data_IF_491835312379
#
_entry.id   IF_491835312379
#
_cell.length_a   1.000
_cell.length_b   1.000
_cell.length_c   1.000
_cell.angle_alpha   90.00
_cell.angle_beta   90.00
_cell.angle_gamma   90.00
#
_symmetry.space_group_name_H-M   'P 1'
#
loop_
_entity.id
_entity.type
_entity.pdbx_description
1 polymer ?
#
# COMPACT_ATOMS: atom_id res chain seq x y z
N UNK A 1 -16.55 9.63 -9.41
CA UNK A 1 -15.72 8.76 -8.52
C UNK A 1 -15.81 7.16 -8.74
N UNK A 2 -15.18 6.73 -9.81
CA UNK A 2 -15.10 5.12 -9.42
C UNK A 2 -14.65 4.55 -8.38
N UNK A 3 -15.51 3.41 -7.43
CA UNK A 3 -15.27 2.95 -6.05
C UNK A 3 -14.23 2.14 -6.55
N UNK A 4 -13.34 2.08 -5.47
CA UNK A 4 -11.57 1.00 -5.31
C UNK A 4 -12.38 -0.46 -5.69
N UNK A 5 -13.55 -0.80 -5.12
CA UNK A 5 -14.19 -2.07 -5.01
C UNK A 5 -15.07 -2.15 -6.54
N UNK A 6 -15.01 -1.61 -7.39
CA UNK A 6 -15.29 -1.82 -8.80
C UNK A 6 -14.40 -2.82 -9.48
N UNK A 7 -13.23 -2.77 -9.49
CA UNK A 7 -12.74 -3.88 -9.71
C UNK A 7 -12.90 -5.23 -8.93
N UNK A 8 -13.39 -6.31 -9.56
CA UNK A 8 -13.98 -7.84 -9.41
C UNK A 8 -12.74 -8.23 -8.13
N UNK A 9 -11.52 -8.10 -8.86
CA UNK A 9 -10.64 -8.35 -8.22
C UNK A 9 -10.38 -7.91 -6.78
N UNK A 10 -10.36 -6.80 -6.21
CA UNK A 10 -10.51 -6.04 -5.13
C UNK A 10 -12.11 -6.11 -3.79
N UNK A 11 -13.50 -6.44 -4.64
CA UNK A 11 -13.96 -7.15 -4.21
C UNK A 11 -14.36 -6.90 -1.98
N UNK A 12 -13.36 -8.02 -1.54
CA UNK A 12 -13.30 -8.52 -0.55
C UNK A 12 -12.20 -7.65 -0.13
N UNK A 13 -11.39 -7.08 -0.98
CA UNK A 13 -10.69 -6.27 0.07
C UNK A 13 -10.74 -5.03 0.96
N UNK A 14 -10.61 -4.64 1.78
CA UNK A 14 -10.54 -3.54 2.85
C UNK A 14 -9.02 -3.23 2.61
N UNK A 15 -9.41 -1.65 3.50
CA UNK A 15 -7.76 -1.09 3.42
C UNK A 15 -7.92 0.11 4.55
N UNK A 16 -6.64 0.28 5.08
CA UNK A 16 -6.65 1.65 6.47
C UNK A 16 -5.01 2.06 5.97
N UNK A 17 -5.06 3.80 5.18
CA UNK A 17 -4.25 4.26 5.25
C UNK A 17 -3.92 5.17 6.82
N UNK A 18 -2.52 4.90 6.86
CA UNK A 18 -1.67 5.69 8.21
C UNK A 18 -0.85 6.22 7.47
N UNK A 19 -0.75 7.78 8.14
CA UNK A 19 0.60 8.50 8.33
C UNK A 19 1.35 7.86 8.88
N UNK A 20 2.59 7.33 8.47
CA UNK A 20 3.53 7.35 9.19
C UNK A 20 4.93 7.96 9.30
N UNK A 21 4.88 9.07 8.66
CA UNK A 21 5.90 10.14 8.84
C UNK A 21 6.24 11.12 7.88
N UNK A 22 6.67 12.25 8.40
CA UNK A 22 7.24 13.58 7.02
C UNK A 22 8.90 13.73 7.17
N UNK A 23 9.85 13.42 6.00
CA UNK A 23 10.79 13.75 5.71
C UNK A 23 11.21 14.89 4.51
N UNK A 24 11.74 16.01 5.32
CA UNK A 24 12.13 17.02 5.24
C UNK A 24 13.37 17.33 4.52
N UNK A 25 13.52 16.99 3.10
CA UNK A 25 14.75 17.46 2.21
C UNK A 25 14.74 18.77 1.92
N UNK A 26 15.61 19.53 1.74
CA UNK A 26 16.32 20.95 1.08
C UNK A 26 14.81 21.36 0.19
N UNK A 27 14.59 21.54 -0.68
CA UNK A 27 13.42 21.49 -1.47
C UNK A 27 12.34 20.70 -1.91
N UNK A 28 11.90 19.86 -1.11
CA UNK A 28 11.40 18.58 -1.45
C UNK A 28 10.73 18.24 0.43
N UNK A 29 9.74 17.99 0.26
CA UNK A 29 8.09 17.04 1.71
C UNK A 29 8.37 16.09 0.81
N UNK A 30 8.55 14.60 1.52
CA UNK A 30 8.08 13.86 1.24
C UNK A 30 7.26 13.03 3.01
N UNK A 31 6.05 12.87 2.19
CA UNK A 31 4.69 12.30 3.14
C UNK A 31 4.79 10.70 3.06
N UNK A 32 5.29 10.19 4.01
CA UNK A 32 5.34 8.57 3.89
C UNK A 32 3.66 8.46 4.76
N UNK A 33 2.71 7.36 4.07
CA UNK A 33 1.87 6.46 4.12
C UNK A 33 2.05 5.34 4.57
N UNK A 34 1.57 4.48 5.40
CA UNK A 34 1.75 2.93 5.15
C UNK A 34 -0.27 2.54 4.48
N UNK A 35 -0.45 1.72 4.00
CA UNK A 35 -1.43 1.33 3.30
C UNK A 35 -1.63 0.17 3.88
N UNK A 36 -2.45 -0.56 5.07
CA UNK A 36 -2.48 -1.90 5.09
C UNK A 36 -3.74 -2.60 4.62
N UNK A 37 -3.86 -3.49 4.35
CA UNK A 37 -4.53 -4.43 3.03
C UNK A 37 -5.27 -5.30 3.42
N UNK A 38 -6.28 -6.02 4.08
CA UNK A 38 -6.60 -7.05 4.34
C UNK A 38 -8.24 -7.75 3.66
N UNK A 39 -8.20 -9.33 3.97
CA UNK A 39 -9.78 -9.58 3.37
C UNK A 39 -9.94 -9.86 4.90
N UNK A 40 -11.31 -9.46 5.41
CA UNK A 40 -11.73 -10.13 6.34
C UNK A 40 -12.57 -10.71 6.21
N UNK A 41 -12.94 -11.86 7.01
CA UNK A 41 -13.97 -13.09 6.83
C UNK A 41 -14.76 -13.10 8.60
N UNK A 42 -16.01 -13.32 8.07
CA UNK A 42 -17.20 -13.53 9.23
C UNK A 42 -16.10 -14.33 10.58
N UNK A 43 -14.98 -15.49 10.37
CA UNK A 43 -14.79 -15.88 11.25
C UNK A 43 -13.14 -15.28 11.68
N UNK A 44 -13.09 -14.11 10.69
CA UNK A 44 -11.93 -13.46 11.63
C UNK A 44 -11.71 -12.06 11.10
N UNK A 45 -12.45 -11.26 12.13
CA UNK A 45 -12.99 -10.08 11.42
C UNK A 45 -11.42 -9.07 11.17
N UNK A 46 -10.68 -9.15 12.09
CA UNK A 46 -9.29 -8.95 11.98
C UNK A 46 -8.17 -9.81 11.65
N UNK A 47 -7.70 -9.79 10.52
CA UNK A 47 -7.17 -11.02 9.81
C UNK A 47 -5.35 -11.12 10.54
N UNK A 48 -4.95 -12.12 10.68
CA UNK A 48 -4.10 -12.63 11.06
C UNK A 48 -3.22 -12.18 9.89
N UNK A 49 -3.29 -12.10 8.76
CA UNK A 49 -2.12 -12.09 7.59
C UNK A 49 -3.13 -10.70 6.61
N UNK A 50 -2.16 -9.69 6.80
CA UNK A 50 -2.42 -8.59 5.79
C UNK A 50 -1.20 -8.44 5.11
N UNK A 51 -1.26 -7.39 4.21
CA UNK A 51 -0.55 -6.87 2.98
C UNK A 51 -0.13 -5.04 3.58
N UNK A 52 1.17 -4.61 3.56
CA UNK A 52 1.85 -3.11 3.60
C UNK A 52 1.91 -3.08 2.58
N UNK A 53 1.30 -1.68 2.00
CA UNK A 53 1.86 -1.13 0.64
C UNK A 53 2.75 0.51 1.49
N UNK A 54 3.59 0.91 1.44
CA UNK A 54 4.39 2.12 1.98
C UNK A 54 3.97 3.05 0.51
N UNK A 55 3.43 3.82 0.24
CA UNK A 55 3.18 5.14 -0.50
C UNK A 55 4.30 6.49 0.25
N UNK A 56 5.27 7.14 -0.89
CA UNK A 56 5.63 7.94 -0.56
C UNK A 56 5.18 9.31 -1.60
N UNK A 57 4.73 10.37 -1.22
CA UNK A 57 4.52 11.12 -1.74
C UNK A 57 5.19 12.56 -1.62
N UNK A 58 6.34 13.10 -2.11
CA UNK A 58 6.87 13.51 -2.64
C UNK A 58 6.52 15.52 -3.50
N UNK A 59 6.10 16.26 -2.28
CA UNK A 59 5.79 17.57 -2.66
C UNK A 59 7.23 18.66 -2.93
N UNK A 60 6.77 19.31 -4.11
CA UNK A 60 8.35 20.33 -3.72
C UNK A 60 7.38 21.73 -3.29
N UNK A 61 8.31 21.93 -2.44
CA UNK A 61 8.48 23.46 -1.42
C UNK A 61 8.73 24.77 -2.58
N UNK A 62 9.54 24.59 -3.57
CA UNK A 62 9.87 25.30 -4.21
C UNK A 62 8.57 25.67 -5.89
N UNK A 63 8.19 24.73 -5.68
CA UNK A 63 7.08 24.37 -7.02
C UNK A 63 6.05 25.01 -6.28
N UNK A 64 4.36 25.95 -7.19
CA UNK A 64 3.93 25.88 -7.35
C UNK A 64 2.46 24.96 -6.34
N UNK A 65 2.04 25.40 -5.33
CA UNK A 65 0.61 23.91 -5.39
C UNK A 65 -0.29 23.57 -6.16
N UNK A 66 -0.28 24.13 -7.07
CA UNK A 66 -1.25 23.05 -8.46
C UNK A 66 -0.02 22.40 -9.13
N UNK A 67 1.23 22.40 -9.05
CA UNK A 67 2.00 21.43 -9.85
C UNK A 67 1.93 20.03 -9.24
N UNK A 68 2.10 19.05 -10.28
CA UNK A 68 1.75 17.37 -9.87
C UNK A 68 2.77 16.93 -8.78
N UNK A 69 2.51 16.39 -7.69
CA UNK A 69 3.10 15.71 -6.83
C UNK A 69 4.12 14.39 -7.71
N UNK A 70 5.17 13.54 -7.13
CA UNK A 70 5.24 12.60 -7.54
C UNK A 70 5.01 11.56 -6.49
N UNK A 71 4.80 10.57 -6.65
CA UNK A 71 3.97 9.58 -5.96
C UNK A 71 4.63 8.46 -6.02
N UNK A 72 5.10 7.51 -5.06
CA UNK A 72 5.84 6.19 -5.20
C UNK A 72 5.40 5.07 -4.58
N UNK A 73 5.30 3.69 -4.79
CA UNK A 73 4.86 2.96 -3.87
C UNK A 73 6.00 1.53 -3.55
N UNK A 74 5.94 1.18 -2.64
CA UNK A 74 7.16 -0.08 -2.16
C UNK A 74 5.67 -1.30 -1.86
N UNK A 75 5.69 -2.35 -1.97
CA UNK A 75 5.18 -3.76 -1.30
C UNK A 75 5.89 -3.73 -0.09
N UNK A 76 5.49 -4.71 1.17
CA UNK A 76 6.11 -4.64 2.53
C UNK A 76 7.50 -6.28 1.75
N UNK A 77 8.36 -6.13 2.03
CA UNK A 77 9.24 -7.13 1.72
C UNK A 77 9.89 -7.40 0.70
N UNK A 78 9.25 -6.42 0.00
CA UNK A 78 9.91 -5.63 -1.52
C UNK A 78 10.76 -4.70 -1.47
N UNK A 79 11.90 -4.95 -2.09
CA UNK A 79 12.65 -3.34 -2.49
C UNK A 79 12.45 -2.78 -3.63
N UNK A 80 11.03 -3.23 -4.79
CA UNK A 80 11.33 -2.63 -5.57
C UNK A 80 10.36 -1.23 -5.78
N UNK A 81 10.70 0.00 -6.14
CA UNK A 81 9.82 1.34 -6.27
C UNK A 81 8.75 1.19 -7.24
N UNK A 82 7.73 1.74 -6.94
CA UNK A 82 6.84 1.47 -8.16
C UNK A 82 6.74 3.07 -8.12
N UNK A 83 6.24 3.65 -9.31
CA UNK A 83 5.63 5.24 -9.78
C UNK A 83 4.45 5.11 -10.57
N UNK A 84 3.34 5.73 -10.91
CA UNK A 84 1.97 5.70 -10.99
C UNK A 84 1.90 5.60 -12.39
N UNK A 85 3.22 5.72 -13.19
CA UNK A 85 2.99 4.95 -14.73
C UNK A 85 3.02 3.67 -14.44
N UNK A 86 2.88 2.91 -13.41
CA UNK A 86 2.58 1.49 -13.06
C UNK A 86 1.43 1.16 -12.60
N UNK A 87 0.43 0.69 -13.30
CA UNK A 87 -1.11 0.27 -12.92
C UNK A 87 -0.98 -0.55 -11.69
N UNK A 88 -1.04 -0.58 -10.63
CA UNK A 88 -1.75 -1.07 -9.39
C UNK A 88 -2.17 -2.31 -9.77
N UNK A 89 -1.54 -3.74 -9.35
CA UNK A 89 -2.45 -5.25 -9.95
C UNK A 89 -2.79 -5.40 -8.54
N UNK A 90 -3.73 -6.08 -8.68
CA UNK A 90 -4.49 -6.62 -7.13
C UNK A 90 -3.63 -8.09 -7.16
N UNK A 91 -3.01 -8.53 -7.98
CA UNK A 91 -2.34 -9.88 -8.01
C UNK A 91 -1.52 -9.78 -7.29
N UNK A 92 -0.67 -8.20 -7.21
CA UNK A 92 0.87 -8.14 -6.01
C UNK A 92 0.30 -8.31 -4.59
N UNK A 93 -0.57 -7.86 -4.37
CA UNK A 93 -1.35 -8.28 -3.00
C UNK A 93 -1.59 -9.41 -2.61
N UNK A 94 -1.96 -10.71 -3.84
CA UNK A 94 -2.44 -11.36 -3.53
C UNK A 94 -0.98 -12.86 -2.86
N UNK A 95 -0.41 -12.64 -3.79
CA UNK A 95 1.11 -12.85 -4.17
C UNK A 95 1.60 -13.01 -2.38
N UNK A 96 1.58 -11.95 -2.30
CA UNK A 96 2.40 -11.17 -0.60
C UNK A 96 1.34 -12.36 0.21
N UNK A 97 0.05 -11.71 0.07
CA UNK A 97 -0.86 -12.89 0.98
C UNK A 97 -0.73 -14.20 1.48
N UNK A 98 -0.58 -14.85 0.20
CA UNK A 98 -0.39 -16.17 -0.02
C UNK A 98 1.15 -16.53 1.07
N UNK A 99 2.14 -15.80 0.14
CA UNK A 99 3.10 -15.88 0.76
C UNK A 99 3.61 -16.13 2.26
N UNK A 100 2.86 -15.31 2.99
CA UNK A 100 2.96 -14.87 4.41
C UNK A 100 1.90 -15.90 5.05
N UNK A 101 0.96 -16.16 4.56
CA UNK A 101 -0.12 -17.42 5.35
C UNK A 101 0.99 -19.09 4.96
N UNK A 102 1.48 -18.91 3.66
CA UNK A 102 2.57 -20.15 3.70
C UNK A 102 3.68 -20.29 4.72
N UNK A 103 4.40 -19.56 5.08
CA UNK A 103 5.25 -19.22 6.35
C UNK A 103 4.46 -19.34 7.65
N UNK A 104 2.96 -18.51 8.12
CA UNK A 104 2.36 -18.48 9.16
C UNK A 104 2.20 -20.11 9.40
N UNK A 105 0.96 -20.47 7.92
CA UNK A 105 0.83 -21.74 8.43
C UNK A 105 2.34 -23.23 8.49
N UNK A 106 3.43 -22.31 8.11
CA UNK A 106 4.88 -23.46 8.42
C UNK A 106 5.52 -23.06 9.84
N UNK A 107 5.10 -21.98 10.67
CA UNK A 107 5.76 -21.90 11.80
C UNK A 107 4.73 -21.95 13.01
N UNK A 108 3.17 -22.11 12.61
CA UNK A 108 2.85 -22.21 13.72
C UNK A 108 2.22 -24.12 13.27
N UNK A 109 1.93 -24.87 14.08
CA UNK A 109 2.92 -26.45 14.22
C UNK A 109 0.36 -26.81 14.10
#
# INVERSE_FOLDING_TARGET
>A
MLRWNQLSALRSWMFHAKFIGLNRERTTEFYMYQVLWSIPTPAYPEPYVTVSVFFSIAASRVQPPHFPVDVTYVFEGQQFVHRLDVVFKPKWLYDILDMKTMLFKTFMF
#
